data_IF_503531952921
#
_entry.id   IF_503531952921
#
_cell.length_a   1.000
_cell.length_b   1.000
_cell.length_c   1.000
_cell.angle_alpha   90.00
_cell.angle_beta   90.00
_cell.angle_gamma   90.00
#
_symmetry.space_group_name_H-M   'P 1'
#
loop_
_entity.id
_entity.type
_entity.pdbx_description
1 polymer ?
#
# COMPACT_ATOMS: atom_id res chain seq x y z
N UNK A 1 22.25 -43.25 8.43
CA UNK A 1 21.58 -43.08 6.70
C UNK A 1 21.81 -41.49 6.90
N UNK A 2 22.43 -41.40 5.72
CA UNK A 2 22.38 -39.88 5.28
C UNK A 2 21.00 -39.02 4.89
N UNK A 3 20.19 -38.70 4.93
CA UNK A 3 19.08 -37.77 4.67
C UNK A 3 19.70 -36.05 4.33
N UNK A 4 19.70 -35.84 3.19
CA UNK A 4 20.11 -35.01 2.37
C UNK A 4 18.75 -33.99 2.61
N UNK A 5 19.51 -32.79 3.30
CA UNK A 5 18.66 -31.59 3.52
C UNK A 5 18.57 -30.72 2.13
N UNK A 6 17.35 -30.85 1.58
CA UNK A 6 17.42 -30.15 0.49
C UNK A 6 16.50 -28.79 0.79
N UNK A 7 17.62 -27.86 0.73
CA UNK A 7 17.31 -25.98 1.22
C UNK A 7 16.66 -25.94 -0.57
N UNK A 8 15.47 -25.15 -0.17
CA UNK A 8 14.23 -24.81 -1.31
C UNK A 8 15.72 -23.39 -1.28
N UNK A 9 15.95 -23.30 -2.61
CA UNK A 9 16.40 -21.48 -2.91
C UNK A 9 15.52 -20.88 -2.84
N UNK A 10 15.67 -19.84 -2.00
CA UNK A 10 15.09 -18.60 -1.94
C UNK A 10 15.02 -17.86 -3.21
N UNK A 11 13.90 -17.47 -4.34
CA UNK A 11 13.87 -16.84 -5.39
C UNK A 11 13.94 -15.42 -5.22
N UNK A 12 15.52 -14.94 -5.25
CA UNK A 12 15.50 -13.44 -5.22
C UNK A 12 14.96 -12.97 -6.82
N UNK A 13 14.05 -12.05 -6.38
CA UNK A 13 13.56 -11.48 -7.33
C UNK A 13 14.25 -10.06 -8.04
N UNK A 14 14.62 -9.06 -8.40
CA UNK A 14 15.30 -7.78 -8.40
C UNK A 14 14.07 -7.07 -8.50
N UNK A 15 13.48 -6.06 -7.40
CA UNK A 15 13.16 -4.79 -7.58
C UNK A 15 13.33 -3.75 -8.29
N UNK A 16 13.07 -3.93 -9.99
CA UNK A 16 13.35 -2.38 -10.41
C UNK A 16 12.55 -1.28 -9.96
N UNK A 17 12.77 -0.30 -9.95
CA UNK A 17 11.76 1.35 -9.34
C UNK A 17 10.41 1.16 -10.83
N UNK A 18 9.37 1.31 -10.16
CA UNK A 18 8.87 2.88 -11.06
C UNK A 18 8.13 3.61 -9.92
N UNK A 19 8.74 4.94 -9.66
CA UNK A 19 8.38 5.59 -9.34
C UNK A 19 6.89 5.82 -9.72
N UNK A 20 5.77 6.02 -8.37
CA UNK A 20 4.52 6.73 -8.77
C UNK A 20 4.03 7.47 -7.37
N UNK A 21 4.63 8.87 -7.27
CA UNK A 21 4.24 10.24 -6.58
C UNK A 21 3.00 10.25 -6.38
N UNK A 22 2.28 9.96 -4.99
CA UNK A 22 0.74 10.27 -4.67
C UNK A 22 1.24 11.28 -3.24
N UNK A 23 1.24 12.62 -3.29
CA UNK A 23 1.45 13.54 -2.14
C UNK A 23 0.36 12.94 -0.83
N UNK A 24 0.79 12.67 0.40
CA UNK A 24 -0.06 12.90 0.91
C UNK A 24 -0.48 14.53 1.77
N UNK A 25 -1.61 14.86 1.62
CA UNK A 25 -2.02 16.57 2.22
C UNK A 25 -2.26 15.84 3.83
N UNK A 26 -2.05 16.45 4.94
CA UNK A 26 -2.80 16.60 6.13
C UNK A 26 -3.60 17.35 6.10
N UNK A 27 -4.72 17.04 7.05
CA UNK A 27 -6.36 17.80 6.76
C UNK A 27 -5.84 17.87 9.03
N UNK A 28 -5.13 19.00 9.07
CA UNK A 28 -6.06 19.43 10.38
C UNK A 28 -7.07 20.83 10.31
N UNK A 29 -8.54 20.20 10.78
CA UNK A 29 -9.40 21.53 10.90
C UNK A 29 -9.48 21.31 12.31
N UNK A 30 -9.63 23.23 12.81
CA UNK A 30 -9.85 23.49 14.01
C UNK A 30 -10.65 24.40 13.75
N UNK A 31 -11.37 24.46 14.42
CA UNK A 31 -12.65 25.50 15.02
C UNK A 31 -12.13 27.17 14.45
N UNK A 32 -13.09 27.85 14.11
CA UNK A 32 -13.50 29.39 14.79
C UNK A 32 -14.53 29.48 13.96
N UNK A 33 -15.86 30.01 14.46
CA UNK A 33 -16.73 31.02 13.92
C UNK A 33 -16.86 32.02 14.84
N UNK A 34 -16.78 33.38 14.84
CA UNK A 34 -18.31 34.02 14.35
C UNK A 34 -18.59 35.21 13.22
N UNK A 35 -19.90 35.30 12.72
CA UNK A 35 -20.75 36.54 12.69
C UNK A 35 -19.86 37.54 11.92
N UNK A 36 -20.25 38.61 10.96
CA UNK A 36 -21.80 39.47 10.77
C UNK A 36 -21.78 40.19 9.86
N UNK A 37 -23.06 40.15 9.28
CA UNK A 37 -24.10 41.37 8.95
C UNK A 37 -23.80 41.87 7.77
N UNK A 38 -25.21 41.58 6.77
CA UNK A 38 -25.36 42.45 5.63
C UNK A 38 -25.48 44.15 5.64
N UNK A 39 -25.12 44.84 4.78
CA UNK A 39 -26.02 46.50 4.71
C UNK A 39 -26.29 46.62 2.98
N UNK A 40 -27.27 46.39 2.93
CA UNK A 40 -27.82 47.21 1.64
C UNK A 40 -28.23 48.46 1.49
N UNK A 41 -28.00 49.48 0.81
CA UNK A 41 -28.06 50.91 0.53
C UNK A 41 -28.76 51.53 -0.44
N UNK A 42 -30.52 51.85 -0.55
CA UNK A 42 -30.58 52.72 -1.83
C UNK A 42 -31.00 53.58 -0.46
N UNK A 43 -31.06 55.16 -1.49
CA UNK A 43 -32.00 56.05 -1.04
C UNK A 43 -32.10 56.69 -2.54
N UNK A 44 -33.19 57.41 -2.55
CA UNK A 44 -33.93 58.16 -3.58
C UNK A 44 -33.91 59.17 -3.90
N UNK A 45 -34.28 59.92 -4.92
CA UNK A 45 -34.49 61.20 -4.95
C UNK A 45 -34.03 62.72 -4.62
N UNK A 46 -33.99 63.96 -6.04
CA UNK A 46 -34.76 64.42 -6.86
C UNK A 46 -34.24 65.48 -7.97
N UNK A 47 -34.70 65.31 -9.28
CA UNK A 47 -35.38 66.26 -10.00
C UNK A 47 -34.56 67.19 -10.20
N UNK A 48 -34.27 67.43 -11.58
CA UNK A 48 -34.59 69.25 -12.18
C UNK A 48 -33.34 69.31 -13.66
N UNK A 49 -34.18 68.77 -14.66
CA UNK A 49 -34.78 69.41 -15.86
C UNK A 49 -33.00 69.85 -17.01
N UNK A 50 -32.37 69.76 -17.92
CA UNK A 50 -32.67 70.52 -19.24
C UNK A 50 -32.24 69.02 -20.65
N UNK A 51 -33.34 69.12 -21.32
CA UNK A 51 -32.93 68.43 -22.92
C UNK A 51 -31.27 69.20 -23.47
N UNK A 52 -30.78 68.16 -23.88
CA UNK A 52 -30.12 68.21 -24.93
C UNK A 52 -29.90 66.75 -25.48
N UNK A 53 -30.51 66.63 -26.60
CA UNK A 53 -30.79 65.38 -27.52
C UNK A 53 -29.10 65.31 -28.00
N UNK A 54 -28.48 64.57 -27.79
CA UNK A 54 -27.55 63.71 -28.35
C UNK A 54 -27.93 62.76 -28.86
N UNK A 55 -28.06 62.86 -30.34
CA UNK A 55 -28.24 61.33 -31.02
C UNK A 55 -27.60 60.60 -30.62
N UNK A 56 -26.60 59.44 -30.46
CA UNK A 56 -25.90 58.45 -30.69
C UNK A 56 -26.90 57.53 -32.01
N UNK A 57 -26.20 58.21 -33.20
CA UNK A 57 -26.53 56.98 -34.13
C UNK A 57 -24.87 56.23 -33.90
N UNK A 58 -25.37 55.26 -33.18
CA UNK A 58 -24.35 53.82 -33.33
C UNK A 58 -25.04 53.42 -34.59
N UNK A 59 -24.46 53.79 -35.96
CA UNK A 59 -24.59 53.60 -37.14
C UNK A 59 -23.72 51.42 -36.97
N UNK A 60 -24.87 50.88 -36.55
CA UNK A 60 -24.47 49.12 -36.81
C UNK A 60 -24.73 48.99 -38.11
N UNK A 61 -22.70 49.10 -38.48
CA UNK A 61 -22.60 48.23 -39.92
C UNK A 61 -23.78 47.11 -40.15
N UNK A 62 -24.83 47.21 -40.99
CA UNK A 62 -24.84 45.95 -41.33
C UNK A 62 -24.06 45.86 -42.61
N UNK A 63 -22.65 44.61 -41.72
CA UNK A 63 -22.40 43.79 -42.79
C UNK A 63 -23.51 43.13 -43.34
N UNK A 64 -24.08 43.56 -44.80
CA UNK A 64 -24.31 42.93 -45.47
C UNK A 64 -24.33 41.73 -45.49
N UNK A 65 -25.05 40.23 -44.97
CA UNK A 65 -24.75 39.07 -44.82
C UNK A 65 -24.79 38.99 -46.50
N UNK A 66 -23.78 38.77 -47.30
CA UNK A 66 -23.34 38.54 -48.75
C UNK A 66 -24.52 37.10 -48.83
N UNK A 67 -25.93 37.45 -48.84
CA UNK A 67 -26.61 35.93 -49.37
C UNK A 67 -26.92 36.78 -50.37
N UNK A 68 -26.42 35.67 -51.41
CA UNK A 68 -26.76 35.26 -52.63
C UNK A 68 -27.97 34.74 -52.88
N UNK A 69 -28.50 35.29 -54.09
CA UNK A 69 -30.08 35.67 -54.48
C UNK A 69 -30.84 34.29 -54.50
N UNK A 70 -29.72 33.25 -54.21
CA UNK A 70 -29.89 31.68 -54.14
C UNK A 70 -29.82 30.70 -53.16
N UNK A 71 -28.74 31.33 -52.38
CA UNK A 71 -28.50 30.75 -50.61
C UNK A 71 -29.88 30.77 -49.75
N UNK A 72 -30.76 29.89 -50.13
CA UNK A 72 -32.20 30.04 -49.27
C UNK A 72 -31.22 28.74 -48.29
N UNK A 73 -30.11 29.05 -47.34
CA UNK A 73 -29.68 28.43 -46.33
C UNK A 73 -29.61 26.81 -46.32
N UNK A 74 -30.06 26.09 -47.67
CA UNK A 74 -29.29 24.82 -47.93
C UNK A 74 -27.99 24.49 -47.63
N UNK A 75 -27.24 25.32 -48.18
CA UNK A 75 -25.72 24.99 -47.55
C UNK A 75 -25.10 24.80 -45.71
N UNK A 76 -26.30 25.82 -45.54
CA UNK A 76 -25.79 25.52 -44.00
C UNK A 76 -26.94 24.30 -43.10
N UNK A 77 -27.91 24.43 -43.54
CA UNK A 77 -28.73 22.90 -43.42
C UNK A 77 -28.02 21.63 -43.83
N UNK A 78 -27.38 20.79 -42.55
CA UNK A 78 -26.60 19.37 -42.70
C UNK A 78 -27.74 18.84 -43.42
N UNK A 79 -27.17 17.93 -44.23
CA UNK A 79 -27.52 17.15 -45.22
C UNK A 79 -28.65 15.98 -44.11
N UNK A 80 -29.57 15.36 -44.98
CA UNK A 80 -30.06 13.98 -44.22
C UNK A 80 -28.72 13.15 -43.61
N UNK A 81 -27.88 12.60 -44.12
CA UNK A 81 -27.06 11.83 -44.49
C UNK A 81 -25.94 12.46 -43.28
N UNK A 82 -25.57 13.71 -43.57
CA UNK A 82 -24.64 14.78 -42.19
C UNK A 82 -25.15 14.64 -40.53
N UNK A 83 -26.76 14.45 -40.72
CA UNK A 83 -27.41 14.34 -39.54
C UNK A 83 -27.33 13.17 -39.26
N UNK A 84 -27.88 12.41 -39.65
CA UNK A 84 -27.42 10.73 -39.53
C UNK A 84 -26.23 10.17 -38.85
N UNK A 85 -25.48 10.61 -39.38
CA UNK A 85 -23.55 10.22 -39.40
C UNK A 85 -23.37 11.07 -38.21
N UNK A 86 -23.74 12.48 -37.71
CA UNK A 86 -23.84 13.07 -36.51
C UNK A 86 -25.00 12.55 -34.88
N UNK A 87 -25.67 11.84 -35.67
CA UNK A 87 -26.31 10.85 -34.66
C UNK A 87 -25.68 9.71 -34.22
N UNK A 88 -25.38 9.00 -35.32
CA UNK A 88 -24.41 7.58 -35.15
C UNK A 88 -23.12 8.06 -34.16
N UNK A 89 -22.84 9.14 -35.19
CA UNK A 89 -21.49 9.08 -34.28
C UNK A 89 -21.59 9.42 -32.58
N UNK A 90 -22.24 10.49 -32.49
CA UNK A 90 -22.55 10.41 -30.66
C UNK A 90 -22.93 9.24 -30.08
N UNK A 91 -23.48 8.31 -30.72
CA UNK A 91 -24.05 6.68 -30.25
C UNK A 91 -22.50 5.78 -30.47
N UNK A 92 -21.83 5.99 -31.25
CA UNK A 92 -20.60 5.43 -31.14
C UNK A 92 -19.88 5.90 -30.08
N UNK A 93 -19.67 7.20 -29.96
CA UNK A 93 -18.59 7.96 -28.78
C UNK A 93 -18.95 7.35 -27.69
N UNK A 94 -20.88 7.54 -27.39
CA UNK A 94 -20.92 7.24 -25.81
C UNK A 94 -20.91 5.80 -25.93
N UNK A 95 -20.69 5.17 -26.55
CA UNK A 95 -20.47 3.20 -26.58
C UNK A 95 -19.09 3.36 -26.70
N UNK A 96 -18.23 3.88 -27.20
CA UNK A 96 -16.72 3.47 -26.43
C UNK A 96 -16.12 4.47 -25.20
N UNK A 97 -16.85 5.02 -24.97
CA UNK A 97 -16.81 5.80 -23.54
C UNK A 97 -16.96 4.94 -22.59
N UNK A 98 -18.55 4.26 -22.76
CA UNK A 98 -18.71 3.20 -22.08
C UNK A 98 -18.00 1.87 -22.13
N UNK A 99 -17.78 1.63 -23.10
CA UNK A 99 -16.66 0.12 -23.02
C UNK A 99 -14.90 0.46 -22.34
N UNK A 100 -14.28 1.59 -22.52
CA UNK A 100 -13.21 2.30 -21.54
C UNK A 100 -13.51 1.89 -20.39
N UNK A 101 -14.63 2.84 -20.00
CA UNK A 101 -14.65 2.56 -18.19
C UNK A 101 -15.40 1.30 -17.46
N UNK A 102 -15.70 0.29 -18.76
CA UNK A 102 -15.88 -1.13 -18.15
C UNK A 102 -13.90 -1.70 -18.19
N UNK A 103 -13.44 -1.37 -19.25
CA UNK A 103 -12.21 -1.98 -19.42
C UNK A 103 -10.99 -1.46 -18.30
N UNK A 104 -11.59 -0.64 -18.11
CA UNK A 104 -10.25 0.51 -16.83
C UNK A 104 -11.21 0.13 -15.18
N UNK A 105 -12.03 -0.42 -15.37
CA UNK A 105 -12.95 -1.16 -14.41
C UNK A 105 -12.09 -2.19 -13.72
N UNK A 106 -12.40 -3.14 -14.80
CA UNK A 106 -12.01 -4.70 -14.62
C UNK A 106 -10.33 -4.22 -14.55
N UNK A 107 -9.56 -3.11 -15.19
CA UNK A 107 -8.19 -3.18 -14.87
C UNK A 107 -7.62 -3.29 -13.22
N UNK A 108 -9.07 -2.19 -12.52
CA UNK A 108 -8.77 -1.97 -10.89
C UNK A 108 -9.00 -3.51 -10.56
N UNK A 109 -9.89 -4.51 -10.84
CA UNK A 109 -9.97 -5.83 -10.26
C UNK A 109 -8.88 -6.81 -10.49
N UNK A 110 -8.87 -6.83 -11.58
CA UNK A 110 -7.87 -8.07 -12.09
C UNK A 110 -6.28 -7.57 -11.79
N UNK A 111 -5.94 -6.28 -11.66
CA UNK A 111 -4.39 -6.15 -11.73
C UNK A 111 -4.75 -5.57 -10.45
N UNK A 112 -4.71 -3.84 -10.21
CA UNK A 112 -4.29 -3.46 -9.20
C UNK A 112 -4.65 -4.03 -7.81
N UNK A 113 -6.10 -4.38 -7.25
CA UNK A 113 -6.31 -5.10 -6.28
C UNK A 113 -5.72 -6.08 -6.17
N UNK A 114 -5.18 -7.19 -6.94
CA UNK A 114 -4.42 -8.21 -6.29
C UNK A 114 -3.25 -7.95 -6.07
N UNK A 115 -2.73 -6.53 -6.69
CA UNK A 115 -1.00 -6.54 -6.71
C UNK A 115 -1.08 -5.08 -5.02
N UNK A 116 -2.48 -4.65 -4.61
CA UNK A 116 -2.26 -4.29 -3.63
C UNK A 116 -2.27 -5.18 -2.57
N UNK A 117 -3.11 -6.30 -2.52
CA UNK A 117 -3.46 -7.15 -1.68
C UNK A 117 -1.92 -8.41 -1.75
N UNK A 118 -1.29 -8.64 -2.48
CA UNK A 118 0.25 -8.94 -2.71
C UNK A 118 1.42 -7.76 -1.53
N UNK A 119 1.17 -6.60 -2.00
CA UNK A 119 2.04 -5.68 -1.07
C UNK A 119 1.97 -5.74 0.82
N UNK A 120 0.30 -5.59 0.75
CA UNK A 120 -0.29 -5.77 2.46
C UNK A 120 0.70 -7.39 2.89
N UNK A 121 0.32 -8.48 2.14
CA UNK A 121 1.06 -9.90 2.41
C UNK A 121 2.57 -9.49 2.30
N UNK A 122 3.04 -9.44 1.79
CA UNK A 122 4.48 -9.28 2.01
C UNK A 122 4.72 -8.79 2.91
N UNK A 123 4.32 -8.02 3.86
CA UNK A 123 5.22 -7.08 4.82
C UNK A 123 4.57 -7.77 5.88
N UNK A 124 3.73 -8.30 6.15
CA UNK A 124 2.57 -9.21 7.24
C UNK A 124 3.74 -10.09 7.27
N UNK A 125 4.00 -10.91 6.27
CA UNK A 125 5.06 -12.18 5.62
C UNK A 125 5.95 -11.84 6.35
N UNK A 126 7.04 -11.06 6.07
CA UNK A 126 8.16 -10.88 6.52
C UNK A 126 8.39 -10.18 7.70
N UNK A 127 7.05 -10.02 9.06
CA UNK A 127 7.27 -9.41 9.92
C UNK A 127 7.35 -11.53 10.54
N UNK A 128 6.07 -12.29 9.97
CA UNK A 128 5.60 -13.27 10.55
C UNK A 128 7.10 -14.16 10.42
N UNK A 129 8.33 -14.52 8.98
CA UNK A 129 8.89 -14.94 9.56
C UNK A 129 10.13 -14.27 10.33
N UNK A 130 10.21 -13.25 10.41
CA UNK A 130 11.40 -12.39 11.47
C UNK A 130 10.78 -13.16 12.95
N UNK A 131 9.09 -12.77 12.68
CA UNK A 131 8.90 -13.07 14.63
C UNK A 131 9.44 -14.95 14.71
N UNK A 132 8.69 -15.80 13.70
CA UNK A 132 9.35 -17.37 13.58
C UNK A 132 10.79 -17.46 13.81
N UNK A 133 11.74 -16.76 12.90
CA UNK A 133 12.76 -16.97 13.07
C UNK A 133 13.77 -16.57 14.25
N UNK A 134 13.05 -15.53 15.10
CA UNK A 134 13.82 -15.35 16.46
C UNK A 134 13.60 -15.93 17.39
N UNK A 135 12.77 -17.27 17.34
CA UNK A 135 12.53 -18.60 17.74
C UNK A 135 13.25 -19.72 17.34
N UNK A 136 13.00 -19.96 16.03
CA UNK A 136 14.03 -21.10 14.84
C UNK A 136 15.22 -20.77 14.82
N UNK A 137 15.56 -19.76 14.48
CA UNK A 137 17.05 -19.32 14.42
C UNK A 137 16.97 -18.46 14.00
N UNK A 138 17.93 -18.03 15.94
CA UNK A 138 17.96 -16.82 15.79
C UNK A 138 19.48 -15.98 15.05
N UNK A 139 20.41 -16.46 14.86
CA UNK A 139 21.43 -16.60 14.40
C UNK A 139 21.72 -15.84 13.51
N UNK A 140 20.48 -16.81 12.47
CA UNK A 140 20.60 -16.41 11.16
C UNK A 140 19.51 -14.51 10.93
N UNK A 141 18.66 -14.60 12.36
CA UNK A 141 18.13 -13.56 11.97
C UNK A 141 19.32 -12.63 12.48
N UNK A 142 20.51 -12.32 13.14
CA UNK A 142 21.25 -11.58 13.12
C UNK A 142 22.02 -11.64 12.15
N UNK A 143 22.93 -12.63 11.72
CA UNK A 143 23.11 -12.24 10.39
C UNK A 143 22.40 -11.34 9.01
N UNK A 144 20.81 -11.16 9.03
CA UNK A 144 20.19 -10.34 7.69
C UNK A 144 19.58 -9.11 8.29
N UNK A 145 20.24 -9.15 9.73
CA UNK A 145 19.94 -7.46 10.47
C UNK A 145 20.39 -6.61 9.82
N UNK A 146 19.75 -5.31 9.79
CA UNK A 146 20.25 -4.20 9.13
C UNK A 146 20.39 -3.11 10.11
N UNK A 147 21.68 -2.61 9.99
CA UNK A 147 22.68 -1.63 11.36
C UNK A 147 22.38 -0.24 10.04
N UNK A 148 22.04 0.91 10.71
CA UNK A 148 22.29 2.19 10.27
C UNK A 148 23.75 2.40 10.65
N UNK A 149 24.56 3.09 9.39
CA UNK A 149 26.03 3.56 9.91
C UNK A 149 25.85 5.27 9.80
N UNK A 150 27.16 5.71 10.65
CA UNK A 150 26.60 6.83 10.18
C UNK A 150 26.54 7.37 8.74
N UNK A 151 26.02 8.25 8.66
CA UNK A 151 25.66 8.76 6.66
C UNK A 151 24.37 8.45 6.83
N UNK A 152 23.44 7.47 7.93
CA UNK A 152 22.14 7.33 7.71
C UNK A 152 21.44 6.22 6.47
N UNK A 153 22.93 5.66 5.83
CA UNK A 153 22.62 4.31 4.78
C UNK A 153 22.21 2.84 6.43
N UNK A 154 21.21 1.95 5.93
CA UNK A 154 21.31 0.76 6.16
C UNK A 154 21.73 -0.33 5.60
N UNK A 155 22.67 -0.80 6.39
CA UNK A 155 24.00 -2.10 5.77
C UNK A 155 23.75 -3.32 6.47
N UNK A 156 24.13 -4.20 5.87
CA UNK A 156 23.94 -5.75 6.67
C UNK A 156 24.61 -5.69 7.44
N UNK A 157 24.28 -6.44 9.29
CA UNK A 157 25.45 -6.99 9.86
C UNK A 157 26.80 -7.38 9.68
N UNK A 158 26.51 -8.90 8.32
CA UNK A 158 27.11 -9.31 8.05
C UNK A 158 28.37 -8.63 7.25
N UNK A 159 27.86 -7.50 6.61
CA UNK A 159 29.35 -6.32 5.83
C UNK A 159 29.89 -5.78 6.89
N UNK A 160 29.31 -5.15 8.12
CA UNK A 160 30.25 -4.67 9.07
C UNK A 160 30.95 -5.04 10.20
N UNK A 161 30.77 -6.43 10.69
CA UNK A 161 30.96 -7.21 11.85
C UNK A 161 30.90 -8.87 11.27
N UNK A 162 31.52 -9.66 11.93
CA UNK A 162 31.31 -11.04 12.07
C UNK A 162 30.62 -11.71 12.84
N UNK A 163 29.61 -12.42 12.07
CA UNK A 163 29.07 -13.27 13.28
C UNK A 163 29.54 -14.37 13.75
N UNK A 164 29.72 -15.16 14.63
CA UNK A 164 30.32 -16.46 15.53
C UNK A 164 29.81 -16.85 16.73
N UNK A 165 28.69 -17.94 16.37
CA UNK A 165 28.38 -19.18 16.86
C UNK A 165 29.16 -19.30 18.01
N UNK A 166 29.57 -18.94 19.21
CA UNK A 166 30.48 -19.75 19.82
C UNK A 166 29.83 -21.08 20.51
N UNK A 167 28.92 -20.97 21.24
CA UNK A 167 28.30 -22.08 21.92
C UNK A 167 26.99 -21.89 21.17
N UNK A 168 26.10 -22.72 21.66
CA UNK A 168 24.43 -22.98 21.37
C UNK A 168 23.69 -22.13 21.68
N UNK A 169 24.36 -21.29 22.69
CA UNK A 169 23.15 -19.66 23.44
C UNK A 169 24.04 -18.67 23.51
N UNK A 170 25.16 -19.00 22.92
CA UNK A 170 26.11 -17.79 23.33
C UNK A 170 26.66 -17.38 21.49
N UNK A 171 26.18 -16.15 20.93
CA UNK A 171 26.81 -15.72 19.82
C UNK A 171 27.72 -14.67 20.08
N UNK A 172 29.39 -14.25 19.61
CA UNK A 172 29.49 -12.99 19.32
C UNK A 172 29.74 -12.31 17.91
N UNK A 173 29.55 -11.10 18.20
CA UNK A 173 29.56 -10.15 16.55
C UNK A 173 30.93 -9.45 17.51
N UNK A 174 31.77 -9.66 16.04
CA UNK A 174 32.94 -9.06 16.33
C UNK A 174 32.86 -7.99 15.25
N UNK A 175 32.85 -6.55 15.73
CA UNK A 175 32.48 -5.73 14.25
C UNK A 175 34.30 -5.39 14.06
N UNK A 176 33.85 -4.74 12.30
CA UNK A 176 35.43 -5.24 11.40
C UNK A 176 35.99 -3.61 12.10
N UNK A 177 35.40 -2.81 12.86
CA UNK A 177 35.71 -1.35 13.40
C UNK A 177 34.99 -1.16 14.89
N UNK A 178 36.07 -1.17 15.84
CA UNK A 178 35.38 -1.14 16.87
C UNK A 178 34.24 0.50 17.03
N UNK A 179 34.41 1.51 16.36
CA UNK A 179 33.28 2.90 16.18
C UNK A 179 31.93 2.08 16.29
N UNK A 180 31.48 0.92 15.52
CA UNK A 180 30.51 0.34 15.12
C UNK A 180 29.96 -0.39 16.42
N UNK A 181 30.60 -0.83 17.25
CA UNK A 181 30.20 -1.38 18.50
C UNK A 181 29.33 -1.54 19.07
N UNK A 182 29.71 -0.25 19.85
CA UNK A 182 27.91 1.00 20.44
C UNK A 182 26.50 0.80 19.40
N UNK A 183 26.80 1.25 18.38
CA UNK A 183 25.64 0.78 17.28
C UNK A 183 24.91 -0.55 17.40
N UNK A 184 25.89 -1.49 17.37
CA UNK A 184 25.32 -3.12 17.39
C UNK A 184 24.90 -3.54 18.31
N UNK A 185 25.23 -3.17 19.32
CA UNK A 185 24.58 -3.61 20.89
C UNK A 185 23.45 -3.07 20.85
N UNK A 186 23.06 -1.72 20.41
CA UNK A 186 21.95 -1.21 20.55
C UNK A 186 20.91 -1.18 19.57
N UNK A 187 21.27 -1.85 18.14
CA UNK A 187 20.43 -2.73 17.67
C UNK A 187 20.09 -3.85 17.74
N UNK A 188 21.31 -4.93 18.13
CA UNK A 188 20.72 -6.04 18.76
C UNK A 188 19.83 -6.16 20.01
N UNK A 189 20.08 -5.11 21.02
CA UNK A 189 19.11 -4.96 22.09
C UNK A 189 17.26 -4.53 21.55
N UNK A 190 17.21 -3.87 20.71
CA UNK A 190 15.67 -3.54 19.86
C UNK A 190 15.29 -4.61 19.31
N UNK A 191 16.10 -5.57 18.46
CA UNK A 191 15.91 -6.44 17.54
C UNK A 191 15.09 -7.92 18.69
N UNK A 192 15.69 -8.08 19.28
CA UNK A 192 14.96 -9.13 20.18
C UNK A 192 14.96 -8.63 21.99
N UNK A 193 14.61 -8.54 22.43
CA UNK A 193 14.01 -7.73 23.80
C UNK A 193 14.52 -9.08 24.88
N UNK A 194 14.40 -10.50 24.35
CA UNK A 194 14.35 -11.32 25.11
C UNK A 194 15.74 -11.99 25.33
N UNK A 195 16.84 -11.55 24.40
CA UNK A 195 18.14 -11.36 24.08
C UNK A 195 18.72 -11.06 24.93
N UNK A 196 19.93 -11.08 26.02
CA UNK A 196 21.15 -10.24 26.73
C UNK A 196 22.20 -10.14 25.78
N UNK A 197 22.38 -8.90 25.68
CA UNK A 197 23.13 -8.12 25.13
C UNK A 197 24.09 -7.77 25.80
N UNK A 198 25.47 -7.73 25.78
CA UNK A 198 26.67 -6.93 26.78
C UNK A 198 28.23 -7.11 25.59
N UNK A 199 28.96 -5.83 26.12
CA UNK A 199 29.94 -5.94 25.47
C UNK A 199 31.43 -6.63 26.27
N UNK A 200 32.01 -6.93 25.52
CA UNK A 200 32.35 -7.49 26.21
C UNK A 200 34.48 -7.50 25.37
N UNK A 201 35.09 -6.26 25.73
CA UNK A 201 36.35 -5.64 25.18
C UNK A 201 35.56 -5.06 23.87
N UNK A 202 36.50 -5.18 22.89
CA UNK A 202 36.11 -5.24 21.27
C UNK A 202 34.73 -6.21 20.68
N UNK A 203 34.55 -6.56 20.94
CA UNK A 203 33.13 -7.46 20.95
C UNK A 203 31.87 -7.16 21.64
N UNK A 204 30.65 -7.54 21.09
CA UNK A 204 29.42 -7.71 21.25
C UNK A 204 29.08 -9.38 21.74
N UNK A 205 28.49 -9.71 22.71
CA UNK A 205 27.92 -10.92 22.86
C UNK A 205 26.77 -10.96 23.32
N UNK A 206 26.13 -12.24 23.18
CA UNK A 206 24.96 -11.97 22.69
C UNK A 206 24.18 -13.62 23.62
N UNK A 207 23.72 -13.47 24.60
CA UNK A 207 23.50 -14.83 25.28
C UNK A 207 21.61 -14.76 24.89
N UNK A 208 21.82 -16.21 24.00
CA UNK A 208 20.29 -16.51 23.83
C UNK A 208 19.79 -17.23 24.72
N UNK A 209 18.54 -16.85 24.99
CA UNK A 209 17.81 -17.94 26.05
C UNK A 209 17.75 -19.00 25.52
N UNK A 210 17.00 -20.21 26.36
CA UNK A 210 16.29 -21.07 26.23
C UNK A 210 14.77 -21.13 25.26
N UNK A 211 14.45 -22.20 23.95
CA UNK A 211 13.30 -22.08 23.47
C UNK A 211 12.48 -22.70 24.53
N UNK A 212 11.43 -21.71 25.39
CA UNK A 212 10.77 -22.69 26.35
C UNK A 212 9.24 -22.80 25.07
N UNK A 213 8.54 -23.63 25.93
CA UNK A 213 6.94 -24.07 25.61
C UNK A 213 6.79 -22.75 25.12
N UNK A 214 6.51 -21.63 26.47
CA UNK A 214 5.60 -20.42 26.64
C UNK A 214 6.39 -19.64 25.72
N UNK A 215 7.38 -19.43 25.41
CA UNK A 215 8.59 -18.50 23.81
C UNK A 215 7.82 -19.46 22.93
N UNK A 216 7.60 -20.39 22.54
CA UNK A 216 6.93 -20.60 21.24
C UNK A 216 5.28 -20.65 21.38
N UNK A 217 4.66 -20.59 22.21
CA UNK A 217 3.32 -20.43 22.29
C UNK A 217 3.33 -18.54 22.25
N UNK A 218 3.77 -17.70 22.80
CA UNK A 218 3.40 -16.11 22.52
C UNK A 218 4.45 -15.83 21.18
N UNK A 219 5.04 -16.70 20.40
CA UNK A 219 5.28 -16.34 18.99
C UNK A 219 4.25 -16.82 18.32
N UNK A 220 3.84 -18.24 18.14
CA UNK A 220 2.91 -18.16 17.52
C UNK A 220 1.16 -17.40 17.37
N UNK A 221 1.21 -16.73 18.73
CA UNK A 221 0.22 -16.04 18.94
C UNK A 221 0.31 -14.46 18.59
N UNK A 222 2.05 -14.36 18.59
CA UNK A 222 2.18 -13.20 17.67
C UNK A 222 1.31 -13.33 16.24
N UNK A 223 1.86 -14.67 15.50
CA UNK A 223 1.91 -14.72 14.25
C UNK A 223 0.06 -14.79 13.74
N UNK A 224 -0.70 -15.36 14.86
CA UNK A 224 -1.91 -15.44 14.78
C UNK A 224 -2.57 -14.08 14.84
N UNK A 225 -2.57 -13.11 15.68
CA UNK A 225 -2.27 -11.63 15.54
C UNK A 225 -2.07 -10.86 14.33
N UNK A 226 -0.81 -11.13 13.78
CA UNK A 226 -0.56 -10.72 12.26
C UNK A 226 -1.70 -11.30 11.24
N UNK A 227 -2.45 -12.59 11.04
CA UNK A 227 -3.33 -13.17 10.83
C UNK A 227 -4.46 -12.76 10.45
N UNK A 228 -5.14 -11.45 11.90
CA UNK A 228 -5.93 -11.70 11.72
C UNK A 228 -6.07 -9.84 11.60
N UNK A 229 -4.47 -8.29 11.72
CA UNK A 229 -4.17 -7.61 10.72
C UNK A 229 -4.32 -7.62 9.51
N UNK A 230 -3.55 -8.93 9.03
CA UNK A 230 -4.00 -9.20 7.28
C UNK A 230 -5.64 -9.26 6.87
N UNK A 231 -6.54 -9.95 7.60
CA UNK A 231 -7.64 -9.95 7.02
C UNK A 231 -8.49 -8.72 7.62
N UNK A 232 -8.01 -7.42 8.58
CA UNK A 232 -8.51 -6.38 8.73
C UNK A 232 -7.58 -5.35 7.56
N UNK A 233 -6.69 -5.55 6.96
CA UNK A 233 -6.35 -4.45 5.99
C UNK A 233 -6.53 -4.83 4.37
N UNK A 234 -6.64 -6.12 4.27
CA UNK A 234 -7.67 -6.66 3.26
C UNK A 234 -8.87 -6.21 3.21
N UNK A 235 -9.84 -6.19 3.92
CA UNK A 235 -10.94 -5.75 4.27
C UNK A 235 -11.08 -3.99 3.79
N UNK A 236 -10.05 -3.47 4.02
CA UNK A 236 -10.38 -2.22 4.42
C UNK A 236 -9.67 -1.75 2.96
N UNK A 237 -8.87 -2.41 1.99
CA UNK A 237 -8.47 -2.36 0.51
C UNK A 237 -10.00 -2.44 -0.45
N UNK A 238 -10.73 -4.14 0.46
CA UNK A 238 -11.60 -4.59 -0.60
C UNK A 238 -12.36 -3.06 -0.30
N UNK A 239 -12.75 -2.46 0.62
CA UNK A 239 -13.87 -1.45 0.75
C UNK A 239 -13.36 -0.07 -0.04
N UNK A 240 -11.97 0.24 0.21
CA UNK A 240 -10.97 1.30 -1.10
C UNK A 240 -11.89 0.83 -2.70
N UNK A 241 -11.54 -0.25 -3.25
CA UNK A 241 -11.29 -0.34 -4.49
C UNK A 241 -13.03 -0.77 -4.46
N UNK A 242 -13.67 -0.91 -3.67
CA UNK A 242 -14.90 -1.04 -4.27
C UNK A 242 -15.98 0.01 -4.18
N UNK A 243 -15.51 1.22 -3.06
CA UNK A 243 -16.01 2.46 -3.40
C UNK A 243 -15.19 3.58 -5.11
N UNK A 244 -13.79 2.74 -5.41
CA UNK A 244 -13.49 3.48 -6.67
C UNK A 244 -14.87 3.01 -7.76
N UNK A 245 -14.90 1.78 -7.75
CA UNK A 245 -15.92 0.76 -8.25
C UNK A 245 -17.40 1.61 -8.48
N UNK A 246 -17.82 1.88 -7.78
CA UNK A 246 -18.94 2.75 -7.48
C UNK A 246 -19.03 4.25 -7.93
N UNK A 247 -18.00 4.90 -7.74
CA UNK A 247 -17.63 6.03 -8.33
C UNK A 247 -17.37 6.23 -9.90
N UNK A 248 -17.19 4.59 -10.58
CA UNK A 248 -16.88 5.37 -11.95
C UNK A 248 -18.13 4.85 -12.67
N UNK A 249 -19.35 5.19 -12.31
CA UNK A 249 -20.80 5.03 -12.90
C UNK A 249 -20.62 4.02 -13.93
N UNK A 250 -20.50 3.39 -13.64
CA UNK A 250 -20.78 1.76 -14.59
C UNK A 250 -22.52 1.64 -14.10
N UNK A 251 -22.85 0.40 -14.90
CA UNK A 251 -24.30 0.34 -15.01
C UNK A 251 -24.42 -0.83 -13.80
N UNK A 252 -25.51 -1.03 -12.98
CA UNK A 252 -25.73 -1.69 -11.85
C UNK A 252 -25.52 -3.28 -12.15
N UNK A 253 -25.81 -3.96 -13.45
CA UNK A 253 -25.05 -5.09 -13.50
C UNK A 253 -23.65 -5.30 -13.62
N UNK A 254 -23.14 -4.64 -14.04
CA UNK A 254 -21.56 -4.50 -14.56
C UNK A 254 -21.02 -4.36 -13.20
N UNK A 255 -21.67 -3.59 -12.44
CA UNK A 255 -21.00 -3.02 -11.25
C UNK A 255 -21.06 -3.92 -9.67
N UNK A 256 -22.12 -4.92 -10.31
CA UNK A 256 -22.70 -5.94 -8.79
C UNK A 256 -21.52 -7.25 -9.61
N UNK A 257 -21.10 -7.39 -11.26
CA UNK A 257 -20.44 -8.29 -11.15
C UNK A 257 -18.74 -8.15 -10.81
N UNK A 258 -18.45 -7.26 -11.03
CA UNK A 258 -16.73 -6.84 -10.59
C UNK A 258 -17.11 -6.68 -8.74
N UNK A 259 -18.32 -6.11 -7.98
CA UNK A 259 -17.57 -6.17 -6.94
C UNK A 259 -18.17 -7.57 -6.12
N UNK A 260 -18.49 -8.76 -7.31
CA UNK A 260 -18.57 -9.90 -6.58
C UNK A 260 -16.91 -11.07 -6.92
N UNK A 261 -16.63 -10.66 -8.36
CA UNK A 261 -15.52 -10.38 -8.17
C UNK A 261 -14.52 -10.45 -7.78
N UNK A 262 -14.27 -9.06 -7.18
CA UNK A 262 -13.59 -8.67 -5.82
C UNK A 262 -13.69 -9.19 -4.24
N UNK A 263 -15.04 -9.65 -4.16
CA UNK A 263 -15.04 -10.84 -3.16
C UNK A 263 -14.54 -11.78 -2.74
N UNK A 264 -15.08 -12.57 -4.33
CA UNK A 264 -13.97 -13.61 -4.38
C UNK A 264 -12.60 -13.61 -4.44
N UNK A 265 -11.63 -12.79 -5.19
CA UNK A 265 -10.44 -12.48 -5.16
C UNK A 265 -10.14 -12.20 -3.82
N UNK A 266 -10.82 -11.18 -2.93
CA UNK A 266 -10.70 -10.84 -1.12
C UNK A 266 -10.60 -12.53 -0.56
N UNK A 267 -11.81 -13.08 -0.84
CA UNK A 267 -11.74 -14.20 0.28
C UNK A 267 -10.77 -15.32 -0.63
N UNK A 268 -10.65 -16.07 -1.46
CA UNK A 268 -9.64 -16.84 -2.05
C UNK A 268 -8.57 -16.13 -1.72
N UNK A 269 -7.63 -14.92 -1.94
CA UNK A 269 -6.30 -14.42 -1.31
C UNK A 269 -6.43 -14.69 0.41
N UNK A 270 -7.09 -14.09 1.45
CA UNK A 270 -7.43 -14.38 2.62
C UNK A 270 -7.17 -15.72 2.91
N UNK A 271 -8.08 -16.83 2.61
CA UNK A 271 -8.02 -18.14 2.75
C UNK A 271 -6.61 -18.77 2.79
N UNK A 272 -6.30 -18.32 1.33
CA UNK A 272 -4.86 -19.09 1.27
C UNK A 272 -3.74 -18.59 1.91
N UNK A 273 -3.56 -16.96 2.04
CA UNK A 273 -2.71 -17.12 2.95
C UNK A 273 -2.86 -16.67 4.34
N UNK A 274 -3.49 -16.77 4.90
CA UNK A 274 -4.25 -16.99 6.69
C UNK A 274 -3.57 -18.60 6.46
N UNK A 275 -3.70 -19.49 5.81
CA UNK A 275 -3.19 -20.84 6.06
C UNK A 275 -1.86 -21.05 5.99
N UNK A 276 -1.19 -20.11 4.99
CA UNK A 276 0.16 -20.33 4.87
C UNK A 276 0.83 -19.53 6.28
N UNK A 277 0.63 -18.41 6.74
CA UNK A 277 0.72 -18.25 8.11
C UNK A 277 -0.03 -19.31 8.72
N UNK A 278 -0.74 -19.78 9.12
CA UNK A 278 -0.84 -20.56 10.22
C UNK A 278 -0.14 -22.11 10.25
N UNK A 279 0.32 -22.42 8.89
CA UNK A 279 1.30 -23.77 8.66
C UNK A 279 2.82 -23.00 9.75
N UNK A 280 3.19 -21.74 9.61
CA UNK A 280 4.22 -21.05 9.79
C UNK A 280 3.98 -21.15 11.56
N UNK A 281 2.95 -20.65 12.49
CA UNK A 281 2.96 -21.04 13.46
C UNK A 281 2.81 -22.13 14.04
N UNK A 282 2.51 -23.32 13.32
CA UNK A 282 2.49 -24.39 13.66
C UNK A 282 4.14 -25.04 13.48
N UNK A 283 4.87 -24.62 12.71
CA UNK A 283 6.19 -24.81 13.04
C UNK A 283 6.85 -24.44 13.80
N UNK A 284 6.68 -23.56 14.22
CA UNK A 284 7.04 -22.94 15.55
C UNK A 284 6.95 -23.31 16.77
N UNK A 285 5.40 -24.10 16.51
CA UNK A 285 5.27 -25.30 17.58
C UNK A 285 5.70 -26.50 17.66
N UNK A 286 5.77 -27.03 16.29
CA UNK A 286 6.25 -28.08 16.47
C UNK A 286 7.51 -28.10 16.94
N UNK A 287 8.59 -27.38 16.44
CA UNK A 287 10.10 -27.70 16.42
C UNK A 287 10.50 -27.31 17.60
N UNK A 288 9.59 -27.45 19.01
CA UNK A 288 10.62 -28.02 20.09
C UNK A 288 10.16 -29.35 20.83
N UNK A 289 9.67 -30.44 20.57
CA UNK A 289 10.95 -32.00 21.03
C UNK A 289 12.33 -31.76 21.34
N UNK A 290 12.74 -30.50 22.03
CA UNK A 290 13.66 -30.46 22.52
C UNK A 290 14.82 -31.59 23.35
N UNK A 291 16.01 -32.09 22.90
CA UNK A 291 16.57 -33.85 22.74
C UNK A 291 16.83 -33.40 24.65
N UNK A 292 16.75 -32.29 25.14
CA UNK A 292 17.15 -32.77 27.13
C UNK A 292 15.69 -32.72 27.08
N UNK A 293 14.58 -33.19 26.92
CA UNK A 293 13.68 -34.21 27.42
C UNK A 293 13.83 -35.60 27.46
N UNK A 294 14.65 -36.02 27.02
CA UNK A 294 15.38 -37.54 26.64
C UNK A 294 16.63 -37.92 27.71
N UNK A 295 16.79 -36.91 28.37
CA UNK A 295 17.69 -37.20 29.22
C UNK A 295 17.24 -37.61 30.91
N UNK A 296 15.93 -37.35 31.30
CA UNK A 296 15.08 -38.18 32.41
C UNK A 296 15.42 -39.16 32.66
N UNK A 297 15.77 -40.45 31.73
CA UNK A 297 15.68 -42.08 31.52
C UNK A 297 16.70 -42.58 31.55
N UNK A 298 18.02 -42.41 32.39
CA UNK A 298 18.94 -42.92 32.48
C UNK A 298 19.55 -42.28 34.19
N UNK A 299 18.86 -42.73 35.01
CA UNK A 299 19.87 -43.35 36.46
C UNK A 299 19.19 -45.13 36.49
#
# INVERSE_FOLDING_TARGET
MRQVLTVRKACLIPLCCHTIFLRYTSFQASDQVPCAVASSTRHYFTSGTIFTKRSYYTTTHFFLKDVYKNDRGEARRLTFEERAERRMKKTRDQKQIKEQLIHEAEAIVNNDFPGELELIYAKILERANISAMKVLNIVKCLELLEIEVPGGHSVLLTKVAQVVKVKTNIVEIIPHNSNIGNTILQYVSRFDSNVQVSKEGSKVKIVVPSITTARRDKTADEIRTLINILRQRIKHARTHAGKVLQDCGLDDGALLELQTLLDDTMNTFVEEKALELEQLAEEVMSMGIDESDFDLGNT
#
